data_IF_552447009011
#
_entry.id   IF_552447009011
#
_cell.length_a   1.000
_cell.length_b   1.000
_cell.length_c   1.000
_cell.angle_alpha   90.00
_cell.angle_beta   90.00
_cell.angle_gamma   90.00
#
_symmetry.space_group_name_H-M   'P 1'
#
loop_
_entity.id
_entity.type
_entity.pdbx_description
1 polymer ?
#
# COMPACT_ATOMS: atom_id res chain seq x y z
N UNK A 1 1.60 -57.31 -54.68
CA UNK A 1 0.41 -57.10 -54.00
C UNK A 1 0.35 -55.46 -54.29
N UNK A 2 -0.98 -55.04 -54.54
CA UNK A 2 -0.50 -53.04 -55.35
C UNK A 2 -0.61 -52.17 -54.25
N UNK A 3 0.02 -51.00 -54.54
CA UNK A 3 0.11 -50.55 -53.67
C UNK A 3 -1.15 -49.31 -52.91
N UNK A 4 -2.21 -50.01 -54.16
CA UNK A 4 -3.96 -48.94 -54.06
C UNK A 4 -4.29 -49.51 -52.99
N UNK A 5 -4.07 -50.83 -52.24
CA UNK A 5 -4.40 -51.96 -51.13
C UNK A 5 -4.21 -51.21 -49.94
N UNK A 6 -3.05 -50.73 -49.34
CA UNK A 6 -2.78 -50.01 -48.54
C UNK A 6 -3.11 -48.68 -48.16
N UNK A 7 -3.91 -47.63 -49.14
CA UNK A 7 -4.62 -46.95 -48.97
C UNK A 7 -5.52 -46.95 -48.61
N UNK A 8 -6.40 -47.83 -49.08
CA UNK A 8 -8.07 -48.31 -48.55
C UNK A 8 -7.83 -48.96 -47.58
N UNK A 9 -6.95 -49.40 -46.34
CA UNK A 9 -6.50 -49.73 -45.64
C UNK A 9 -6.09 -48.52 -43.89
N UNK A 10 -6.12 -47.63 -44.85
CA UNK A 10 -5.51 -46.29 -43.44
C UNK A 10 -6.67 -45.46 -43.59
N UNK A 11 -7.11 -45.33 -44.57
CA UNK A 11 -8.41 -44.24 -44.53
C UNK A 11 -9.43 -44.72 -43.37
N UNK A 12 -10.20 -45.73 -43.10
CA UNK A 12 -11.03 -45.96 -41.91
C UNK A 12 -10.11 -46.08 -40.80
N UNK A 13 -8.76 -45.81 -40.35
CA UNK A 13 -8.21 -45.83 -39.05
C UNK A 13 -8.02 -44.49 -38.68
N UNK A 14 -7.54 -43.13 -39.68
CA UNK A 14 -7.75 -42.36 -39.42
C UNK A 14 -8.97 -41.52 -39.26
N UNK A 15 -10.03 -42.19 -39.71
CA UNK A 15 -11.61 -41.77 -39.23
C UNK A 15 -11.99 -41.59 -38.14
N UNK A 16 -11.40 -43.00 -38.11
CA UNK A 16 -11.94 -43.65 -36.07
C UNK A 16 -11.38 -42.91 -35.17
N UNK A 17 -9.88 -42.53 -35.55
CA UNK A 17 -9.65 -41.43 -34.52
C UNK A 17 -9.65 -39.82 -34.20
N UNK A 18 -10.77 -39.58 -35.08
CA UNK A 18 -11.73 -38.46 -34.97
C UNK A 18 -12.37 -38.08 -34.59
N UNK A 19 -12.93 -39.17 -33.75
CA UNK A 19 -14.02 -39.45 -33.18
C UNK A 19 -14.72 -39.76 -31.95
N UNK A 20 -13.51 -39.37 -31.03
CA UNK A 20 -13.23 -39.82 -29.53
C UNK A 20 -12.65 -38.85 -28.56
N UNK A 21 -12.79 -37.03 -29.20
CA UNK A 21 -12.91 -36.07 -28.62
C UNK A 21 -14.22 -36.12 -27.86
N UNK A 22 -14.17 -35.84 -26.76
CA UNK A 22 -15.74 -35.29 -25.71
C UNK A 22 -15.81 -37.39 -25.81
N UNK A 23 -15.23 -37.98 -24.82
CA UNK A 23 -15.74 -38.74 -23.49
C UNK A 23 -16.08 -37.57 -22.59
N UNK A 24 -17.48 -37.05 -23.02
CA UNK A 24 -17.83 -36.41 -21.23
C UNK A 24 -17.64 -37.49 -20.36
N UNK A 25 -16.41 -37.18 -19.64
CA UNK A 25 -15.66 -37.62 -18.19
C UNK A 25 -16.09 -36.56 -16.78
N UNK A 26 -17.53 -35.88 -17.61
CA UNK A 26 -18.58 -34.61 -16.65
C UNK A 26 -19.18 -35.64 -15.51
N UNK A 27 -19.36 -36.65 -15.91
CA UNK A 27 -20.30 -38.00 -14.96
C UNK A 27 -19.51 -38.12 -13.98
N UNK A 28 -18.16 -37.90 -13.57
CA UNK A 28 -17.99 -37.49 -12.11
C UNK A 28 -19.01 -36.37 -11.47
N UNK A 29 -19.89 -36.49 -11.07
CA UNK A 29 -20.76 -35.90 -10.21
C UNK A 29 -19.15 -34.73 -9.65
N UNK A 30 -20.01 -33.86 -10.17
CA UNK A 30 -18.90 -32.57 -9.23
C UNK A 30 -19.17 -33.46 -7.89
N UNK A 31 -18.35 -33.39 -6.83
CA UNK A 31 -18.79 -34.11 -5.66
C UNK A 31 -19.70 -32.56 -5.52
N UNK A 32 -20.73 -32.45 -5.22
CA UNK A 32 -21.39 -31.93 -4.35
C UNK A 32 -20.53 -31.98 -2.81
N UNK A 33 -19.66 -31.45 -2.40
CA UNK A 33 -19.32 -31.48 -1.11
C UNK A 33 -20.23 -31.78 -0.58
N UNK A 34 -20.46 -32.74 0.56
CA UNK A 34 -20.82 -33.07 0.99
C UNK A 34 -21.25 -31.82 2.01
N UNK A 35 -22.61 -31.52 2.30
CA UNK A 35 -22.77 -30.12 2.93
C UNK A 35 -22.49 -30.02 4.32
N UNK A 36 -21.41 -29.31 4.46
CA UNK A 36 -20.90 -29.72 6.06
C UNK A 36 -20.74 -28.31 6.93
N UNK A 37 -21.25 -28.07 7.80
CA UNK A 37 -21.07 -26.78 8.85
C UNK A 37 -19.62 -26.54 9.17
N UNK A 38 -18.74 -26.95 8.18
CA UNK A 38 -17.63 -26.51 8.37
C UNK A 38 -16.15 -26.88 7.55
N UNK A 39 -16.85 -26.91 6.09
CA UNK A 39 -16.33 -27.11 5.15
C UNK A 39 -15.87 -25.43 4.49
N UNK A 40 -15.95 -24.31 5.08
CA UNK A 40 -15.75 -22.99 4.54
C UNK A 40 -16.22 -22.43 3.67
N UNK A 41 -17.65 -23.47 3.00
CA UNK A 41 -18.20 -23.13 1.64
C UNK A 41 -19.61 -22.87 1.84
N UNK A 42 -20.11 -22.00 1.85
CA UNK A 42 -21.65 -21.92 1.77
C UNK A 42 -22.48 -22.18 1.03
N UNK A 43 -23.09 -23.66 1.30
CA UNK A 43 -23.46 -24.75 0.68
C UNK A 43 -24.93 -25.22 0.83
N UNK A 44 -25.50 -26.57 0.37
CA UNK A 44 -26.46 -26.92 1.39
C UNK A 44 -28.29 -26.15 1.67
N UNK A 45 -28.01 -26.33 3.38
CA UNK A 45 -29.35 -25.27 3.91
C UNK A 45 -28.88 -24.04 4.21
N UNK A 46 -27.44 -23.96 4.43
CA UNK A 46 -27.10 -22.01 4.79
C UNK A 46 -27.53 -21.67 4.49
N UNK A 47 -27.45 -20.37 5.28
CA UNK A 47 -27.93 -18.80 5.50
C UNK A 47 -26.36 -17.70 5.06
N UNK A 48 -25.35 -18.43 5.88
CA UNK A 48 -23.81 -17.97 5.76
C UNK A 48 -22.66 -18.82 5.94
N UNK A 49 -21.86 -18.70 5.57
CA UNK A 49 -20.36 -19.64 5.34
C UNK A 49 -20.63 -20.96 6.61
N UNK A 50 -20.57 -22.15 6.61
CA UNK A 50 -20.42 -22.89 7.66
C UNK A 50 -21.84 -22.52 8.99
N UNK A 51 -22.57 -21.55 8.45
CA UNK A 51 -23.73 -21.72 9.73
C UNK A 51 -25.31 -21.64 9.00
N UNK A 52 -26.30 -21.12 9.84
CA UNK A 52 -27.89 -21.11 9.49
C UNK A 52 -28.32 -22.10 9.02
N UNK A 53 -29.60 -22.51 8.29
CA UNK A 53 -30.64 -23.22 8.01
C UNK A 53 -30.04 -25.16 8.20
N UNK A 54 -29.71 -25.53 7.97
CA UNK A 54 -29.50 -27.12 9.26
C UNK A 54 -28.19 -26.96 10.52
N UNK A 55 -27.49 -25.97 10.20
CA UNK A 55 -26.32 -25.69 10.66
C UNK A 55 -26.65 -24.86 11.80
N UNK A 56 -25.75 -24.51 12.68
CA UNK A 56 -25.77 -23.68 13.67
C UNK A 56 -25.89 -22.20 13.46
N UNK A 57 -27.04 -21.56 13.97
CA UNK A 57 -27.26 -20.47 13.27
C UNK A 57 -26.18 -19.45 13.12
N UNK A 58 -26.40 -18.79 12.21
CA UNK A 58 -25.26 -17.86 12.14
C UNK A 58 -25.18 -16.38 12.99
N UNK A 59 -24.25 -16.02 13.32
CA UNK A 59 -23.86 -14.82 14.10
C UNK A 59 -24.15 -13.79 13.27
N UNK A 60 -26.36 -13.32 13.40
CA UNK A 60 -26.61 -12.18 12.89
C UNK A 60 -26.27 -10.33 13.16
N UNK A 61 -25.70 -10.99 14.88
CA UNK A 61 -24.92 -9.55 15.13
C UNK A 61 -23.59 -9.97 15.84
N UNK A 62 -22.37 -9.16 15.26
CA UNK A 62 -21.44 -9.64 16.52
C UNK A 62 -21.63 -8.35 17.49
N UNK A 63 -21.96 -8.92 18.71
CA UNK A 63 -22.45 -8.14 20.01
C UNK A 63 -21.28 -7.33 20.53
N UNK A 64 -21.44 -6.07 20.06
CA UNK A 64 -20.48 -4.60 20.44
C UNK A 64 -21.06 -4.45 21.45
N UNK A 65 -21.75 -5.13 22.51
CA UNK A 65 -22.10 -4.14 23.50
C UNK A 65 -20.33 -4.88 24.44
N UNK A 66 -20.80 -3.22 25.22
CA UNK A 66 -19.30 -3.28 26.29
C UNK A 66 -18.71 -1.91 26.86
N UNK A 67 -17.85 -2.01 27.59
CA UNK A 67 -17.08 -0.65 27.85
C UNK A 67 -15.99 -1.11 27.59
N UNK A 68 -15.86 -0.82 26.00
CA UNK A 68 -14.14 -0.44 25.33
C UNK A 68 -13.84 0.90 26.13
N UNK A 69 -12.74 0.69 26.54
CA UNK A 69 -11.44 1.32 26.86
C UNK A 69 -10.02 1.55 25.37
N UNK A 70 -10.31 2.97 25.55
CA UNK A 70 -9.16 3.37 24.31
C UNK A 70 -7.95 2.59 25.10
N UNK A 71 -7.32 1.30 24.41
CA UNK A 71 -5.80 1.56 24.58
C UNK A 71 -4.72 1.72 23.83
N UNK A 72 -3.80 2.44 24.66
CA UNK A 72 -2.58 3.52 23.98
C UNK A 72 -1.99 3.04 22.61
N UNK A 73 -2.47 4.11 21.66
CA UNK A 73 -2.35 3.21 20.12
C UNK A 73 -0.66 3.30 20.02
N UNK A 74 -0.01 3.16 21.18
CA UNK A 74 1.55 2.36 21.01
C UNK A 74 1.98 1.53 19.74
N UNK A 75 2.02 1.72 18.57
CA UNK A 75 2.44 1.45 17.15
C UNK A 75 2.33 2.41 15.99
N UNK A 76 2.52 3.46 16.03
CA UNK A 76 2.06 4.56 14.75
C UNK A 76 3.70 4.83 14.32
N UNK A 77 4.40 4.36 13.69
CA UNK A 77 6.19 4.74 13.53
C UNK A 77 6.26 5.50 13.11
N UNK A 78 5.92 5.74 11.83
CA UNK A 78 6.42 6.65 10.83
C UNK A 78 6.71 8.05 10.88
N UNK A 79 5.54 9.05 11.29
CA UNK A 79 5.83 10.58 11.28
C UNK A 79 5.83 11.45 12.38
N UNK A 80 5.28 10.80 13.36
CA UNK A 80 5.41 11.72 14.94
C UNK A 80 6.82 11.29 15.06
N UNK A 81 7.44 10.31 14.68
CA UNK A 81 9.08 10.80 14.79
C UNK A 81 10.00 11.52 14.07
N UNK A 82 9.25 11.77 12.75
CA UNK A 82 9.72 13.49 12.20
C UNK A 82 9.56 14.13 12.51
N UNK A 83 7.91 14.56 12.47
CA UNK A 83 7.54 15.86 13.07
C UNK A 83 7.24 15.95 14.61
N UNK A 84 7.26 15.15 15.24
CA UNK A 84 6.53 15.15 16.83
C UNK A 84 8.15 15.54 17.48
N UNK A 85 8.54 16.29 18.22
CA UNK A 85 9.62 17.50 18.56
C UNK A 85 9.22 17.35 20.36
N UNK A 86 10.31 17.22 20.79
CA UNK A 86 10.06 17.21 22.35
C UNK A 86 10.79 18.73 22.77
N UNK A 87 10.00 19.26 23.35
CA UNK A 87 10.70 21.04 23.83
C UNK A 87 11.49 20.05 25.17
N UNK A 88 12.37 21.00 25.59
CA UNK A 88 13.27 20.63 26.49
C UNK A 88 12.14 21.02 27.70
N UNK A 89 12.17 19.89 28.62
CA UNK A 89 10.99 20.18 29.77
C UNK A 89 9.38 20.37 29.62
N UNK A 90 9.18 20.27 28.63
CA UNK A 90 7.97 19.45 28.28
C UNK A 90 7.22 18.33 28.23
N UNK A 91 6.12 17.78 28.22
CA UNK A 91 5.39 16.71 27.78
C UNK A 91 5.81 16.18 26.36
N UNK A 92 6.52 14.81 26.02
CA UNK A 92 6.73 14.82 24.76
C UNK A 92 5.24 14.56 23.76
N UNK A 93 5.84 15.43 22.77
CA UNK A 93 4.65 15.39 21.78
C UNK A 93 4.33 14.26 21.37
N UNK A 94 5.19 13.49 21.20
CA UNK A 94 5.50 11.88 21.19
C UNK A 94 4.33 11.33 21.69
N UNK A 95 4.62 11.46 23.42
CA UNK A 95 3.95 10.82 23.82
C UNK A 95 2.43 11.44 24.19
N UNK A 96 1.97 12.72 23.48
CA UNK A 96 0.88 13.28 23.67
C UNK A 96 -0.11 12.72 22.26
N UNK A 97 0.70 12.48 21.47
CA UNK A 97 0.31 12.29 19.96
C UNK A 97 -0.37 10.56 20.42
N UNK A 98 0.13 9.93 21.29
CA UNK A 98 0.33 8.52 20.82
C UNK A 98 -1.03 8.54 22.00
N UNK A 99 -1.96 9.11 22.78
CA UNK A 99 -2.74 9.26 23.66
C UNK A 99 -3.64 10.09 23.44
N UNK A 100 -3.78 10.46 22.09
CA UNK A 100 -4.88 11.56 21.42
C UNK A 100 -5.66 11.03 20.70
N UNK A 101 -6.90 11.39 20.99
CA UNK A 101 -8.17 10.75 20.34
C UNK A 101 -8.36 11.00 18.84
N UNK A 102 -8.44 10.19 17.80
CA UNK A 102 -7.94 10.20 16.50
C UNK A 102 -8.52 11.46 15.95
N UNK A 103 -9.94 11.64 16.18
CA UNK A 103 -10.40 12.75 15.89
C UNK A 103 -10.29 13.71 16.05
N UNK A 104 -9.25 13.55 17.29
CA UNK A 104 -8.61 15.46 18.14
C UNK A 104 -7.47 15.90 17.41
N UNK A 105 -6.82 14.49 16.90
CA UNK A 105 -4.87 14.73 16.16
C UNK A 105 -5.17 15.15 15.46
N UNK A 106 -5.84 15.55 14.13
CA UNK A 106 -5.59 16.55 13.37
C UNK A 106 -5.11 18.23 13.87
N UNK A 107 -6.59 18.48 14.72
CA UNK A 107 -6.63 19.74 15.37
C UNK A 107 -5.56 20.49 16.03
N UNK A 108 -5.14 19.18 16.65
CA UNK A 108 -3.79 18.87 17.65
C UNK A 108 -2.72 19.21 16.90
N UNK A 109 -2.02 19.04 16.43
CA UNK A 109 -1.10 18.56 15.64
C UNK A 109 -0.97 19.35 14.32
N UNK A 110 -1.43 19.53 13.47
CA UNK A 110 -1.27 19.93 12.32
C UNK A 110 0.00 21.05 12.32
N UNK A 111 -1.06 21.87 13.00
CA UNK A 111 -0.25 23.42 13.08
C UNK A 111 1.48 23.47 13.18
N UNK A 112 1.87 22.47 13.96
CA UNK A 112 2.96 22.41 14.56
C UNK A 112 3.58 21.42 13.49
N UNK A 113 3.15 20.30 12.76
CA UNK A 113 3.91 19.78 11.90
C UNK A 113 4.39 20.47 10.83
N UNK A 114 3.18 21.46 10.20
CA UNK A 114 3.50 22.36 9.31
C UNK A 114 4.76 23.52 9.65
N UNK A 115 4.48 23.94 10.87
CA UNK A 115 5.38 24.88 11.46
C UNK A 115 7.26 24.16 11.30
N UNK A 116 7.38 22.81 11.91
CA UNK A 116 8.12 21.91 11.57
C UNK A 116 8.62 21.45 10.30
N UNK A 117 7.75 21.29 9.32
CA UNK A 117 8.06 21.14 7.87
C UNK A 117 8.84 22.40 7.16
N UNK A 118 8.19 23.69 7.70
CA UNK A 118 8.47 25.23 7.34
C UNK A 118 10.47 25.40 7.69
N UNK A 119 10.33 24.80 9.15
CA UNK A 119 11.60 25.41 9.79
C UNK A 119 12.70 24.58 8.96
N UNK A 120 12.53 22.67 8.57
CA UNK A 120 13.22 22.00 8.13
C UNK A 120 14.01 23.29 6.34
N UNK A 121 13.17 23.53 5.79
CA UNK A 121 13.02 24.05 4.50
C UNK A 121 13.98 25.14 4.89
N UNK A 122 13.69 26.38 6.01
CA UNK A 122 14.79 27.64 6.74
C UNK A 122 15.92 26.64 6.96
N UNK A 123 16.28 25.66 7.50
CA UNK A 123 17.45 25.00 7.84
C UNK A 123 18.39 24.76 6.64
N UNK A 124 17.62 24.18 5.31
CA UNK A 124 17.99 23.71 4.17
C UNK A 124 18.45 25.02 3.52
N UNK A 125 17.93 25.37 3.66
CA UNK A 125 18.20 26.95 2.86
C UNK A 125 19.23 28.01 3.29
N UNK A 126 19.64 27.42 4.43
CA UNK A 126 20.61 28.35 5.48
C UNK A 126 22.25 27.47 5.05
N UNK A 127 21.90 26.34 4.77
CA UNK A 127 22.87 25.25 4.20
C UNK A 127 23.17 25.57 2.87
N UNK A 128 22.37 25.78 2.39
CA UNK A 128 22.50 25.95 0.53
C UNK A 128 23.23 27.44 0.41
N UNK A 129 23.26 28.48 1.22
CA UNK A 129 22.98 29.94 1.39
C UNK A 129 22.06 30.41 0.56
N UNK A 130 20.87 29.74 0.10
CA UNK A 130 19.71 30.73 0.07
C UNK A 130 19.02 31.60 0.60
N UNK A 131 18.57 32.33 0.30
CA UNK A 131 17.45 33.08 1.53
C UNK A 131 16.51 32.05 2.21
N UNK A 132 15.88 31.90 3.30
CA UNK A 132 14.85 30.85 3.95
C UNK A 132 13.43 31.44 3.01
N UNK A 133 13.70 32.84 2.57
CA UNK A 133 11.99 33.25 2.49
C UNK A 133 11.94 32.99 0.53
N UNK A 134 13.12 32.50 0.18
CA UNK A 134 13.24 31.49 -1.40
C UNK A 134 13.04 30.49 -1.81
N UNK A 135 12.80 29.35 -0.35
CA UNK A 135 13.11 28.17 -0.48
C UNK A 135 11.79 27.45 0.59
N UNK A 136 10.69 27.44 0.11
CA UNK A 136 9.45 27.03 1.05
C UNK A 136 9.16 25.16 0.14
N UNK A 137 8.21 24.57 0.88
CA UNK A 137 7.42 24.03 0.62
C UNK A 137 6.90 24.14 -0.65
N UNK A 138 6.27 23.30 -1.70
CA UNK A 138 5.85 23.12 -2.69
C UNK A 138 4.83 21.86 -2.35
N UNK A 139 3.69 21.80 -3.62
CA UNK A 139 3.10 20.81 -3.71
C UNK A 139 3.83 19.62 -4.30
N UNK A 140 3.46 18.51 -3.56
CA UNK A 140 4.26 17.39 -3.57
C UNK A 140 3.25 16.37 -5.27
N UNK A 141 4.24 15.40 -4.96
CA UNK A 141 3.69 14.24 -6.02
C UNK A 141 2.04 13.95 -5.78
N UNK A 142 1.64 14.39 -4.71
CA UNK A 142 0.00 13.79 -4.83
C UNK A 142 -0.77 15.39 -4.76
N UNK A 143 0.14 16.63 -5.35
CA UNK A 143 -0.53 17.71 -5.21
C UNK A 143 -0.94 18.51 -4.19
N UNK A 144 -0.92 18.10 -3.01
CA UNK A 144 -0.62 18.55 -1.48
C UNK A 144 0.08 19.52 -1.30
N UNK A 145 -1.02 20.60 -0.74
CA UNK A 145 0.15 21.69 -0.38
C UNK A 145 0.83 21.78 1.27
N UNK A 146 1.39 22.32 1.62
CA UNK A 146 2.24 22.14 3.46
C UNK A 146 0.91 21.99 4.42
N UNK A 147 -0.14 22.39 4.34
CA UNK A 147 -1.19 22.27 5.25
C UNK A 147 -2.49 21.30 4.83
N UNK A 148 -2.36 21.13 3.76
CA UNK A 148 -3.43 19.68 3.94
C UNK A 148 -2.45 18.48 4.02
N UNK A 149 -1.13 18.38 3.33
CA UNK A 149 -0.08 17.41 4.00
C UNK A 149 -0.26 17.18 5.18
N UNK A 150 -0.06 17.64 5.65
CA UNK A 150 0.15 17.97 7.62
C UNK A 150 -0.85 17.42 8.12
N UNK A 151 -2.37 17.98 7.65
CA UNK A 151 -3.25 17.24 8.18
C UNK A 151 -3.74 15.50 7.75
N UNK A 152 -3.06 15.51 6.58
CA UNK A 152 -3.29 13.67 6.41
C UNK A 152 -1.88 13.29 7.48
N UNK A 153 -0.98 13.67 7.30
CA UNK A 153 -0.15 13.14 8.34
C UNK A 153 -0.28 13.67 10.42
N UNK A 154 -1.02 14.51 10.16
CA UNK A 154 -1.26 14.98 11.38
C UNK A 154 -2.28 13.92 12.27
N UNK A 155 -3.50 13.74 11.19
CA UNK A 155 -4.88 12.54 11.10
C UNK A 155 -4.06 10.98 11.48
N UNK A 156 -2.95 10.69 10.84
CA UNK A 156 -2.68 9.63 10.23
C UNK A 156 -3.21 8.76 9.78
N UNK A 157 -4.32 9.03 9.09
CA UNK A 157 -5.18 8.24 8.52
C UNK A 157 -4.38 7.94 6.94
N UNK A 158 -4.55 6.62 6.93
CA UNK A 158 -4.57 6.13 5.84
C UNK A 158 -6.01 6.25 5.53
N UNK A 159 -5.82 6.00 4.02
CA UNK A 159 -7.48 6.24 3.98
C UNK A 159 -7.90 4.56 3.63
N UNK A 160 -9.10 3.99 3.70
CA UNK A 160 -9.48 2.31 3.27
C UNK A 160 -10.24 2.76 1.52
N UNK A 161 -9.68 2.20 0.85
CA UNK A 161 -10.00 2.45 -0.40
C UNK A 161 -11.01 0.63 -0.99
N UNK A 162 -12.31 0.39 -0.50
CA UNK A 162 -12.72 -0.70 -0.74
C UNK A 162 -12.47 -1.32 -1.97
N UNK A 163 -12.24 -0.94 -2.93
CA UNK A 163 -12.07 -1.57 -4.58
C UNK A 163 -10.23 -1.34 -4.74
N UNK A 164 -9.72 -0.59 -4.11
CA UNK A 164 -8.37 -0.22 -5.11
C UNK A 164 -7.28 -1.41 -3.58
N UNK A 165 -6.35 -1.27 -4.46
CA UNK A 165 -4.91 -1.86 -3.87
C UNK A 165 -5.04 -1.16 -2.57
N UNK A 166 -4.59 -1.77 -1.32
CA UNK A 166 -3.97 -1.01 -0.11
C UNK A 166 -2.25 -1.06 -0.63
N UNK A 167 -2.03 -0.01 -0.08
CA UNK A 167 -0.51 0.24 -0.56
C UNK A 167 -0.25 1.83 -0.14
N UNK A 168 1.24 2.27 0.32
CA UNK A 168 1.61 3.44 0.50
C UNK A 168 1.41 4.34 -0.09
N UNK A 169 2.38 4.11 -1.61
CA UNK A 169 2.01 5.05 -2.49
C UNK A 169 2.01 3.84 -3.97
N UNK A 170 1.81 4.32 -4.90
CA UNK A 170 1.87 2.88 -6.35
C UNK A 170 1.71 4.20 -7.40
N UNK A 171 2.53 4.56 -8.18
CA UNK A 171 2.40 5.68 -9.21
C UNK A 171 1.66 4.85 -10.50
N UNK A 172 1.36 3.86 -10.29
CA UNK A 172 0.76 2.40 -11.79
C UNK A 172 1.72 3.28 -13.00
N UNK A 173 0.98 3.46 -14.02
CA UNK A 173 1.57 3.76 -15.24
C UNK A 173 1.85 5.06 -15.74
N UNK A 174 2.65 4.86 -15.98
CA UNK A 174 3.35 6.48 -17.08
C UNK A 174 2.49 6.75 -18.00
N UNK A 175 0.99 7.40 -18.24
CA UNK A 175 0.30 7.08 -19.21
C UNK A 175 0.41 8.56 -20.56
N UNK A 176 1.23 9.04 -19.93
CA UNK A 176 1.41 10.16 -20.64
C UNK A 176 2.64 10.22 -21.54
N UNK A 177 3.87 8.87 -21.25
CA UNK A 177 4.55 8.28 -21.30
C UNK A 177 6.27 9.48 -21.94
N UNK A 178 6.17 10.64 -20.58
CA UNK A 178 6.89 11.24 -20.48
C UNK A 178 8.32 11.01 -19.35
N UNK A 179 8.50 9.79 -19.12
CA UNK A 179 9.52 9.09 -18.08
C UNK A 179 9.40 9.52 -16.44
N UNK A 180 8.23 10.32 -16.46
CA UNK A 180 8.29 10.29 -14.80
C UNK A 180 6.81 9.80 -13.89
N UNK A 181 7.26 8.50 -13.54
CA UNK A 181 6.48 7.59 -12.86
C UNK A 181 6.07 8.10 -11.34
N UNK A 182 6.77 8.93 -11.35
CA UNK A 182 6.04 9.70 -9.62
C UNK A 182 5.14 10.86 -10.09
N UNK A 183 5.25 11.71 -10.74
CA UNK A 183 4.25 12.72 -11.44
C UNK A 183 3.19 12.19 -11.86
N UNK A 184 2.06 12.49 -11.01
CA UNK A 184 0.55 11.91 -10.99
C UNK A 184 -0.31 12.27 -12.69
N UNK A 185 -0.22 10.93 -13.20
CA UNK A 185 -1.22 11.06 -14.28
C UNK A 185 -2.99 10.77 -14.15
N UNK A 186 -2.74 10.40 -12.97
CA UNK A 186 -4.78 10.65 -12.50
C UNK A 186 -4.71 9.03 -12.05
N UNK A 187 -4.33 8.28 -12.25
CA UNK A 187 -4.66 6.58 -11.79
C UNK A 187 -3.70 6.52 -11.10
N UNK A 188 -2.85 6.86 -9.89
CA UNK A 188 -1.89 6.92 -8.56
C UNK A 188 -3.18 6.24 -7.60
N UNK A 189 -2.35 5.40 -6.33
CA UNK A 189 -2.98 5.07 -5.61
C UNK A 189 -2.28 5.27 -4.45
N UNK A 190 -2.44 6.08 -3.52
CA UNK A 190 -1.89 6.85 -2.37
C UNK A 190 -2.67 6.56 -1.18
N UNK A 191 -1.91 6.39 0.30
CA UNK A 191 -2.18 6.57 1.61
C UNK A 191 -3.27 5.36 1.57
N UNK A 192 -3.67 4.51 0.93
CA UNK A 192 -4.25 3.56 1.08
C UNK A 192 -4.30 2.40 2.02
N UNK A 193 -3.38 2.29 3.05
CA UNK A 193 -2.51 1.19 3.54
C UNK A 193 -1.23 1.64 3.74
N UNK A 194 -0.89 0.23 3.61
CA UNK A 194 0.60 -0.12 3.20
C UNK A 194 0.83 -1.83 2.43
N UNK A 195 1.66 -1.97 1.63
CA UNK A 195 2.32 -3.22 1.29
C UNK A 195 3.19 -3.44 2.45
N UNK A 196 4.09 -5.04 2.83
CA UNK A 196 4.95 -5.64 3.29
C UNK A 196 6.02 -5.26 2.85
N UNK A 197 6.33 -4.50 1.23
CA UNK A 197 7.17 -4.27 0.21
C UNK A 197 7.36 -2.86 0.22
N UNK A 198 6.32 -2.35 0.76
CA UNK A 198 6.16 -0.74 0.70
C UNK A 198 7.45 0.16 1.33
N UNK A 199 8.10 0.89 0.73
CA UNK A 199 8.86 1.69 1.03
C UNK A 199 8.68 3.07 1.80
N UNK A 200 8.25 3.10 2.92
CA UNK A 200 7.07 4.16 3.80
C UNK A 200 8.02 4.95 3.94
N UNK A 201 9.35 4.55 4.35
CA UNK A 201 9.97 5.58 4.43
C UNK A 201 10.35 6.93 3.17
N UNK A 202 11.08 6.68 2.20
CA UNK A 202 11.51 6.98 1.07
C UNK A 202 10.25 7.91 0.01
N UNK A 203 9.01 7.05 0.05
CA UNK A 203 7.97 7.34 0.46
C UNK A 203 7.39 8.94 0.84
N UNK A 204 7.64 8.84 1.90
CA UNK A 204 7.53 10.02 2.98
C UNK A 204 8.38 11.15 2.75
N UNK A 205 9.82 10.50 2.51
CA UNK A 205 10.59 12.00 2.37
C UNK A 205 10.56 12.27 0.66
N UNK A 206 9.64 11.62 -0.01
CA UNK A 206 9.40 12.13 -1.20
C UNK A 206 8.60 13.16 -1.50
N UNK A 207 7.20 12.54 -0.17
CA UNK A 207 6.29 13.42 -0.26
C UNK A 207 6.49 14.66 0.51
N UNK A 208 7.80 14.69 1.88
CA UNK A 208 8.22 16.06 2.28
C UNK A 208 8.87 17.24 1.30
N UNK A 209 10.12 16.72 0.91
CA UNK A 209 11.69 16.78 0.24
C UNK A 209 11.34 16.82 -1.40
N UNK A 210 10.30 15.99 -2.05
CA UNK A 210 10.17 15.39 -3.62
C UNK A 210 10.02 16.67 -4.34
N UNK A 211 8.97 17.56 -3.87
CA UNK A 211 8.48 18.32 -4.29
C UNK A 211 7.39 17.80 -5.74
N UNK A 212 6.85 18.83 -6.73
CA UNK A 212 5.42 18.38 -7.30
C UNK A 212 6.16 17.16 -8.58
N UNK A 213 7.09 16.45 -8.34
CA UNK A 213 8.08 15.96 -9.63
C UNK A 213 8.43 14.88 -8.82
N UNK A 214 8.50 15.08 -7.36
CA UNK A 214 9.36 13.77 -6.93
C UNK A 214 10.89 13.66 -6.81
N UNK A 215 11.59 15.01 -7.66
CA UNK A 215 12.92 14.66 -7.89
C UNK A 215 13.94 15.89 -7.14
N UNK A 216 13.04 16.68 -6.57
CA UNK A 216 13.84 17.97 -6.01
C UNK A 216 14.81 18.28 -5.48
N UNK A 217 14.44 17.32 -4.76
CA UNK A 217 15.80 16.69 -3.62
C UNK A 217 16.36 15.11 -3.29
N UNK A 218 16.68 14.66 -4.68
CA UNK A 218 17.20 13.51 -4.95
C UNK A 218 18.37 13.00 -5.05
N UNK A 219 19.30 13.70 -4.99
CA UNK A 219 20.67 13.59 -4.58
C UNK A 219 21.04 13.38 -6.52
N UNK A 220 20.62 14.11 -7.71
CA UNK A 220 21.29 13.99 -8.89
C UNK A 220 21.99 14.51 -9.08
N UNK A 221 22.89 14.23 -9.91
CA UNK A 221 24.05 15.08 -10.50
C UNK A 221 23.30 15.38 -11.91
N UNK A 222 22.77 16.39 -12.10
CA UNK A 222 22.43 16.79 -13.49
C UNK A 222 23.47 17.67 -14.46
N UNK A 223 24.47 17.73 -13.99
CA UNK A 223 25.68 18.58 -14.87
C UNK A 223 26.47 17.58 -15.21
N UNK A 224 26.35 15.78 -15.05
CA UNK A 224 27.61 14.77 -14.71
C UNK A 224 28.52 15.04 -14.22
N UNK A 225 29.08 16.03 -13.28
CA UNK A 225 30.46 16.49 -13.19
C UNK A 225 31.01 15.51 -11.99
N UNK A 226 30.05 14.56 -11.41
CA UNK A 226 30.67 13.72 -10.73
C UNK A 226 30.22 13.98 -8.91
N UNK A 227 29.14 15.02 -8.65
CA UNK A 227 28.95 15.80 -7.83
C UNK A 227 27.49 16.06 -7.65
N UNK A 228 26.81 15.90 -6.95
CA UNK A 228 25.63 15.87 -6.31
C UNK A 228 25.08 17.36 -6.87
N UNK A 229 23.88 17.98 -7.80
CA UNK A 229 23.89 19.03 -7.95
C UNK A 229 22.70 19.48 -6.55
N UNK A 230 22.13 18.69 -6.47
CA UNK A 230 20.87 18.43 -5.14
C UNK A 230 21.41 17.56 -3.71
N UNK A 231 20.76 17.63 -2.54
CA UNK A 231 21.02 17.00 -1.17
C UNK A 231 20.08 16.13 -2.12
N UNK A 232 20.16 14.86 -1.16
CA UNK A 232 19.39 13.49 -0.89
C UNK A 232 18.73 13.94 -0.25
N UNK A 233 17.33 14.18 0.18
CA UNK A 233 16.77 14.04 1.08
C UNK A 233 15.11 13.43 1.11
N UNK A 234 15.21 12.59 -0.38
CA UNK A 234 14.00 12.24 -0.93
C UNK A 234 13.98 10.28 -0.78
N UNK A 235 15.29 9.54 -0.25
CA UNK A 235 15.27 8.42 0.52
C UNK A 235 16.48 8.39 1.51
N UNK A 236 15.98 7.43 2.01
CA UNK A 236 16.65 7.10 3.53
C UNK A 236 18.34 6.29 3.08
N UNK A 237 18.05 5.47 1.97
CA UNK A 237 19.27 4.71 1.24
C UNK A 237 19.05 3.15 1.76
N UNK A 238 18.04 2.71 2.51
CA UNK A 238 17.70 1.53 3.22
C UNK A 238 16.53 0.95 2.16
N UNK A 239 17.36 -0.17 1.65
CA UNK A 239 17.08 -1.09 0.83
C UNK A 239 15.62 -2.11 1.54
N UNK A 240 14.31 -2.68 1.01
CA UNK A 240 13.73 -3.94 2.14
C UNK A 240 15.19 -5.31 1.74
N UNK A 241 15.19 -5.64 3.34
CA UNK A 241 16.42 -6.92 3.01
C UNK A 241 15.57 -7.74 3.48
N UNK A 242 13.62 -8.13 4.10
CA UNK A 242 12.72 -9.04 4.58
C UNK A 242 12.68 -9.48 3.52
N UNK A 243 12.33 -10.91 3.71
CA UNK A 243 12.21 -12.05 2.80
C UNK A 243 10.53 -11.94 3.26
N UNK A 244 9.35 -11.70 2.22
CA UNK A 244 8.16 -11.72 2.35
C UNK A 244 7.82 -13.17 1.97
N UNK A 245 6.88 -13.34 2.51
CA UNK A 245 6.12 -15.03 2.37
C UNK A 245 4.62 -14.74 1.61
N UNK A 246 4.61 -15.80 1.08
CA UNK A 246 2.81 -16.21 0.95
C UNK A 246 1.72 -16.22 1.50
N UNK A 247 2.77 -17.16 2.40
CA UNK A 247 1.97 -17.75 3.72
C UNK A 247 2.13 -16.97 4.96
N UNK A 248 1.03 -16.90 5.70
CA UNK A 248 1.68 -16.56 7.72
C UNK A 248 2.59 -17.39 8.06
N UNK A 249 3.77 -16.64 8.97
CA UNK A 249 3.63 -14.73 9.32
C UNK A 249 3.80 -14.55 8.01
N UNK A 250 3.67 -14.79 7.31
CA UNK A 250 4.22 -13.61 5.80
C UNK A 250 5.27 -12.96 5.89
N UNK A 251 6.21 -12.35 7.14
CA UNK A 251 7.21 -12.35 6.90
C UNK A 251 8.42 -13.21 7.74
N UNK A 252 9.46 -13.35 6.74
CA UNK A 252 10.52 -14.23 7.11
C UNK A 252 10.91 -13.87 8.72
N UNK A 253 11.77 -14.72 8.83
CA UNK A 253 12.59 -14.64 10.64
C UNK A 253 13.22 -13.28 10.17
N UNK A 254 13.69 -12.62 11.34
CA UNK A 254 13.99 -11.03 11.55
C UNK A 254 15.72 -11.33 11.44
N UNK A 255 16.16 -10.65 10.28
CA UNK A 255 18.05 -10.49 10.02
C UNK A 255 19.19 -10.52 11.06
#
# INVERSE_FOLDING_TARGET
MKLNTIKFALLPILGLAMMTSCNNDDDMMDPIAMATCDDGIMNGSETGVDCGGSCEPCITAVDFSGNYTQVDHMGRPGINTVFGFDMEGQLSVKDAHNRTIPSEMAATFQAGYEARLEQYYDVYADLLGIDPAALNYENNILGLDAATLTTYLAADVLEISPNLPTTYFDPRTDFDNDGRILVPDGDEVALTGRKLTDDVIDVSLILLFGGAEGDRFDGSDKNMDGSPDTPRLTSDGVALTATVSASFPYVGNPE
#
